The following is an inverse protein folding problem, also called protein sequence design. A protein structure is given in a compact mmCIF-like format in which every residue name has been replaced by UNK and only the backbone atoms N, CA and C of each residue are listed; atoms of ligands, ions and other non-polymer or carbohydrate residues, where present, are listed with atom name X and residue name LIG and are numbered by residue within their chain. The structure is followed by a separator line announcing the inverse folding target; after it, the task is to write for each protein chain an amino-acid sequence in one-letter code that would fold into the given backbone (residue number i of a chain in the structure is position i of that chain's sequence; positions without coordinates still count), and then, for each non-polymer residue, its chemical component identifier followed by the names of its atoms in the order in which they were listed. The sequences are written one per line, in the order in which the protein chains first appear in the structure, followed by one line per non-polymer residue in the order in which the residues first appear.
data_IF_852711865414
#
_entry.id   IF_852711865414
#
_cell.length_a   1.000
_cell.length_b   1.000
_cell.length_c   1.000
_cell.angle_alpha   90.00
_cell.angle_beta   90.00
_cell.angle_gamma   90.00
#
_symmetry.space_group_name_H-M   'P 1'
#
loop_
_entity.id
_entity.type
_entity.pdbx_description
1 polymer ?
#
# COMPACT_ATOMS: atom_id res chain seq x y z
N UNK A 1 -9.90 -6.94 1.95
CA UNK A 1 -10.29 -7.06 0.61
C UNK A 1 -10.60 -5.85 0.52
N UNK A 2 -9.96 -4.47 0.75
CA UNK A 2 -10.81 -3.59 0.21
C UNK A 2 -11.51 -3.32 -1.37
N UNK A 3 -12.77 -2.83 -1.38
CA UNK A 3 -13.60 -2.96 -2.68
C UNK A 3 -14.03 -1.25 -3.13
N UNK A 4 -13.38 -0.23 -2.14
CA UNK A 4 -13.64 1.26 -1.85
C UNK A 4 -12.80 1.74 -0.81
N UNK A 5 -12.25 3.26 -1.64
CA UNK A 5 -11.78 4.21 -0.32
C UNK A 5 -12.83 5.61 -0.61
N UNK A 6 -13.36 6.21 0.61
CA UNK A 6 -14.26 7.30 0.76
C UNK A 6 -13.25 7.94 1.70
N UNK A 7 -13.16 9.23 1.34
CA UNK A 7 -12.73 10.79 2.10
C UNK A 7 -13.77 11.91 1.18
N UNK A 8 -13.34 12.47 2.02
CA UNK A 8 -13.96 14.12 1.81
C UNK A 8 -13.45 14.58 1.28
N UNK A 9 -11.75 14.79 0.74
CA UNK A 9 -11.11 15.19 -0.51
C UNK A 9 -10.25 16.35 -0.11
N UNK A 10 -10.31 16.61 0.96
CA UNK A 10 -9.35 17.61 1.64
C UNK A 10 -7.70 17.47 1.09
N UNK A 11 -7.01 18.60 0.85
CA UNK A 11 -5.81 18.13 -0.05
C UNK A 11 -5.09 17.95 1.61
N UNK A 12 -3.37 17.27 0.71
CA UNK A 12 -2.87 16.22 2.39
C UNK A 12 -3.28 14.83 1.93
N UNK A 13 -3.55 14.16 3.62
CA UNK A 13 -4.18 12.67 3.01
C UNK A 13 -4.78 12.18 2.64
N UNK A 14 -6.28 13.17 2.67
CA UNK A 14 -7.74 12.62 1.60
C UNK A 14 -7.53 12.10 0.98
N UNK A 15 -7.01 13.71 0.44
CA UNK A 15 -6.29 13.13 -1.43
C UNK A 15 -5.55 12.35 -1.52
N UNK A 16 -4.88 12.31 -1.01
CA UNK A 16 -3.56 11.06 -1.41
C UNK A 16 -4.28 10.08 -1.38
N UNK A 17 -4.71 9.49 -0.62
CA UNK A 17 -6.08 8.47 -0.23
C UNK A 17 -6.81 8.13 -2.33
N UNK A 18 -7.18 9.39 -2.43
CA UNK A 18 -8.03 9.07 -3.60
C UNK A 18 -7.30 8.71 -4.23
N UNK A 19 -6.30 9.47 -4.30
CA UNK A 19 -5.32 9.47 -6.22
C UNK A 19 -4.66 8.44 -6.04
N UNK A 20 -4.59 7.21 -4.45
CA UNK A 20 -4.55 5.85 -4.86
C UNK A 20 -5.09 4.80 -5.18
N UNK A 21 -6.47 5.43 -4.46
CA UNK A 21 -7.41 4.59 -5.34
C UNK A 21 -7.79 4.85 -6.84
N UNK A 22 -7.97 6.20 -7.38
CA UNK A 22 -7.97 6.26 -8.62
C UNK A 22 -6.53 5.53 -9.52
N UNK A 23 -5.38 5.73 -9.13
CA UNK A 23 -4.10 5.12 -9.30
C UNK A 23 -4.42 3.28 -9.76
N UNK A 24 -4.61 2.75 -8.48
CA UNK A 24 -5.01 1.36 -8.78
C UNK A 24 -6.36 0.75 -9.22
N UNK A 25 -7.08 1.57 -9.70
CA UNK A 25 -8.49 1.19 -10.27
C UNK A 25 -9.55 0.94 -9.05
N UNK A 26 -9.09 1.10 -7.90
CA UNK A 26 -10.12 0.94 -7.16
C UNK A 26 -11.19 1.49 -6.85
N UNK A 27 -12.59 1.60 -6.27
CA UNK A 27 -13.64 2.55 -6.72
C UNK A 27 -13.81 3.12 -5.32
N UNK A 28 -13.38 4.67 -5.65
CA UNK A 28 -13.34 5.61 -4.99
C UNK A 28 -14.75 6.62 -4.50
N UNK A 29 -14.83 7.45 -3.58
CA UNK A 29 -15.72 8.48 -3.43
C UNK A 29 -16.11 9.20 -1.88
N UNK A 30 -17.00 9.45 -1.59
CA UNK A 30 -17.43 10.21 -0.53
C UNK A 30 -18.14 11.19 -0.50
N UNK A 31 -18.19 12.33 0.66
CA UNK A 31 -19.05 13.13 1.20
C UNK A 31 -18.62 14.47 1.36
N UNK A 32 -18.67 15.53 1.16
CA UNK A 32 -18.44 16.73 0.66
C UNK A 32 -19.40 17.76 1.75
N UNK A 33 -19.03 18.70 2.67
CA UNK A 33 -20.50 19.52 2.78
C UNK A 33 -20.87 20.87 1.80
N UNK A 34 -21.87 21.54 1.99
CA UNK A 34 -22.46 22.11 0.96
C UNK A 34 -21.87 23.41 0.27
N UNK A 35 -20.88 24.02 -0.63
CA UNK A 35 -20.15 24.98 -0.47
C UNK A 35 -18.82 24.79 -0.07
N UNK A 36 -18.31 24.33 0.80
CA UNK A 36 -17.09 24.11 1.45
C UNK A 36 -16.01 23.79 0.27
N UNK A 37 -15.49 25.00 0.08
CA UNK A 37 -14.16 24.98 -0.51
C UNK A 37 -12.79 23.83 -0.41
N UNK A 38 -12.34 22.89 -0.41
CA UNK A 38 -10.82 22.54 -0.36
C UNK A 38 -10.05 23.85 -0.43
N UNK A 39 -8.88 23.55 0.24
CA UNK A 39 -7.85 24.12 0.05
C UNK A 39 -7.58 24.98 -1.13
N UNK A 40 -7.39 23.92 -2.44
CA UNK A 40 -7.44 24.76 -3.29
C UNK A 40 -8.97 25.06 -4.20
N UNK A 41 -9.56 25.28 -3.48
CA UNK A 41 -10.76 26.11 -3.97
C UNK A 41 -11.67 24.32 -4.68
N UNK A 42 -12.11 24.87 -6.09
CA UNK A 42 -13.60 23.54 -6.37
C UNK A 42 -12.58 22.22 -6.93
N UNK A 43 -12.86 20.94 -6.43
CA UNK A 43 -12.11 19.51 -6.38
C UNK A 43 -12.75 19.52 -7.57
N UNK A 44 -11.33 19.04 -8.47
CA UNK A 44 -11.58 18.88 -10.01
C UNK A 44 -12.40 17.16 -9.74
N UNK A 45 -13.21 17.27 -11.18
CA UNK A 45 -13.92 15.88 -11.85
C UNK A 45 -13.67 14.96 -11.52
N UNK A 46 -12.69 14.39 -11.36
CA UNK A 46 -11.91 13.38 -11.42
C UNK A 46 -12.27 12.61 -9.40
N UNK A 47 -12.73 13.50 -9.10
CA UNK A 47 -13.40 12.81 -7.59
C UNK A 47 -14.31 12.48 -7.33
N UNK A 48 -15.35 11.34 -7.43
CA UNK A 48 -16.78 11.39 -7.37
C UNK A 48 -17.39 11.20 -5.86
N UNK A 49 -17.16 12.65 -5.73
CA UNK A 49 -17.46 13.20 -4.15
C UNK A 49 -18.99 13.33 -4.50
N UNK A 50 -19.64 13.25 -3.28
CA UNK A 50 -21.16 13.84 -3.55
C UNK A 50 -21.11 14.93 -2.69
N UNK A 51 -22.05 16.18 -2.53
CA UNK A 51 -22.25 17.33 -1.72
C UNK A 51 -23.77 16.70 -1.39
N UNK A 52 -23.54 17.02 0.29
CA UNK A 52 -24.68 17.17 0.92
C UNK A 52 -24.78 18.41 1.56
N UNK A 53 -26.46 18.20 1.36
CA UNK A 53 -27.14 19.66 1.93
C UNK A 53 -26.85 20.05 3.34
N UNK A 54 -25.67 20.26 3.42
CA UNK A 54 -24.77 21.32 5.12
C UNK A 54 -23.98 21.76 4.61
N UNK A 55 -23.82 22.88 5.62
CA UNK A 55 -22.13 23.66 5.46
C UNK A 55 -21.37 22.71 6.25
N UNK A 56 -21.85 21.77 7.41
CA UNK A 56 -21.56 21.66 8.22
C UNK A 56 -20.39 19.97 7.83
N UNK A 57 -18.72 20.77 7.88
CA UNK A 57 -18.24 19.52 7.68
C UNK A 57 -18.04 18.00 8.72
N UNK A 58 -18.59 18.17 10.06
CA UNK A 58 -19.01 17.29 10.19
C UNK A 58 -19.93 16.22 9.91
N UNK A 59 -20.80 16.90 9.46
CA UNK A 59 -22.30 15.97 8.69
C UNK A 59 -21.99 15.25 7.61
N UNK A 60 -20.43 15.71 6.75
CA UNK A 60 -20.22 14.91 6.10
C UNK A 60 -19.38 14.02 6.72
N UNK A 61 -18.70 14.14 7.26
CA UNK A 61 -17.76 13.16 8.23
C UNK A 61 -18.38 11.73 8.86
N UNK A 62 -19.97 12.46 9.50
CA UNK A 62 -20.52 11.30 10.32
C UNK A 62 -21.03 10.49 9.05
N UNK A 63 -21.72 11.16 7.96
CA UNK A 63 -22.04 10.20 6.47
C UNK A 63 -20.95 9.19 6.30
N UNK A 64 -19.51 9.31 5.79
CA UNK A 64 -18.80 8.41 5.84
C UNK A 64 -18.60 7.60 6.60
N UNK A 65 -18.10 8.16 7.66
CA UNK A 65 -18.51 7.09 9.54
C UNK A 65 -19.58 6.08 8.52
N UNK A 66 -20.63 6.31 8.57
CA UNK A 66 -21.49 5.48 8.59
C UNK A 66 -21.42 4.44 7.29
N UNK A 67 -20.91 4.91 6.40
CA UNK A 67 -21.39 4.30 4.79
C UNK A 67 -19.44 3.49 4.89
N UNK A 68 -18.80 3.46 6.03
CA UNK A 68 -17.68 2.81 5.95
C UNK A 68 -17.70 1.92 6.97
N UNK A 69 -16.86 0.94 6.75
CA UNK A 69 -16.55 -0.52 7.66
C UNK A 69 -15.47 -0.11 8.56
N UNK A 70 -14.84 0.58 8.07
CA UNK A 70 -14.00 1.31 9.13
C UNK A 70 -12.84 2.47 8.81
N UNK A 71 -12.67 3.56 9.46
CA UNK A 71 -11.86 4.38 9.44
C UNK A 71 -10.73 4.38 9.67
N UNK A 72 -9.55 4.58 8.87
CA UNK A 72 -8.23 5.18 9.12
C UNK A 72 -8.28 6.48 9.11
N UNK A 73 -7.11 6.65 10.31
CA UNK A 73 -6.95 8.51 10.56
C UNK A 73 -5.32 8.57 10.60
N UNK A 74 -5.21 8.88 9.55
CA UNK A 74 -3.45 9.38 9.24
C UNK A 74 -2.98 10.26 9.58
N UNK A 75 -1.59 10.49 10.27
CA UNK A 75 -1.39 12.12 10.93
C UNK A 75 -0.15 12.20 11.29
N UNK A 76 1.14 13.38 11.29
CA UNK A 76 2.68 13.19 11.93
C UNK A 76 2.19 14.25 12.54
N UNK A 77 2.69 14.00 14.04
CA UNK A 77 3.13 14.55 15.18
C UNK A 77 2.17 14.77 15.90
N UNK A 78 1.32 15.89 16.07
CA UNK A 78 -0.12 16.35 16.43
C UNK A 78 -0.91 16.07 15.88
N UNK A 79 -2.38 15.59 16.35
CA UNK A 79 -3.70 15.15 15.55
C UNK A 79 -4.40 16.67 15.58
N UNK A 80 -4.70 17.10 14.00
CA UNK A 80 -4.95 18.38 13.69
C UNK A 80 -6.82 17.93 14.51
N UNK A 81 -7.54 19.10 14.66
CA UNK A 81 -9.00 18.80 15.26
C UNK A 81 -9.93 18.29 14.67
N UNK A 82 -9.78 18.91 13.42
CA UNK A 82 -10.99 17.65 12.40
C UNK A 82 -10.87 16.23 12.46
N UNK A 83 -9.77 15.70 12.15
CA UNK A 83 -9.22 13.81 12.24
C UNK A 83 -9.75 13.62 13.42
N UNK A 84 -9.25 14.48 14.61
CA UNK A 84 -9.72 14.05 15.85
C UNK A 84 -10.78 14.19 16.36
N UNK A 85 -12.25 14.93 15.85
CA UNK A 85 -13.56 14.55 15.99
C UNK A 85 -13.98 13.72 15.37
N UNK A 86 -13.40 12.94 13.63
CA UNK A 86 -13.70 12.02 13.35
C UNK A 86 -13.31 10.90 13.45
N UNK A 87 -11.90 11.19 14.54
CA UNK A 87 -11.66 9.94 15.40
C UNK A 87 -12.67 9.29 16.69
N UNK A 88 -13.11 10.30 17.47
CA UNK A 88 -13.91 10.65 18.50
C UNK A 88 -15.16 10.02 18.41
N UNK A 89 -15.91 10.31 17.06
CA UNK A 89 -16.90 10.06 16.25
C UNK A 89 -17.41 8.67 16.14
N UNK A 90 -15.90 8.04 14.91
CA UNK A 90 -15.83 6.61 15.00
C UNK A 90 -16.25 5.78 16.19
N UNK A 91 -15.00 6.46 17.11
CA UNK A 91 -15.54 5.39 18.81
C UNK A 91 -16.96 5.07 18.83
N UNK A 92 -17.01 6.14 19.04
CA UNK A 92 -18.75 6.68 19.84
C UNK A 92 -19.68 5.92 19.00
N UNK A 93 -19.27 5.77 17.54
CA UNK A 93 -20.54 4.51 16.90
C UNK A 93 -20.29 3.50 16.64
N UNK A 94 -18.72 2.91 17.56
CA UNK A 94 -18.18 1.48 17.29
C UNK A 94 -17.90 0.76 15.81
N UNK A 95 -17.47 1.99 15.50
CA UNK A 95 -16.92 1.40 13.69
C UNK A 95 -15.76 1.39 13.98
N UNK A 96 -14.94 -0.02 13.46
CA UNK A 96 -13.49 0.51 13.27
C UNK A 96 -12.61 1.60 12.97
N UNK A 97 -11.45 1.80 13.91
CA UNK A 97 -11.06 2.95 13.65
C UNK A 97 -9.42 2.47 14.20
N UNK A 98 -8.72 2.95 13.17
CA UNK A 98 -7.51 2.53 13.31
C UNK A 98 -6.61 4.18 13.12
N UNK A 99 -5.75 4.76 14.35
CA UNK A 99 -4.95 5.88 14.28
C UNK A 99 -3.62 5.75 13.79
N UNK A 100 -2.98 6.05 13.53
CA UNK A 100 -1.47 6.28 13.04
C UNK A 100 -1.30 7.25 13.05
N UNK A 101 0.05 7.61 14.03
CA UNK A 101 0.93 8.58 14.03
C UNK A 101 2.59 8.76 13.25
N UNK A 102 3.03 8.72 11.95
CA UNK A 102 3.90 8.54 11.31
C UNK A 102 5.37 8.79 11.73
N UNK A 103 5.38 9.89 12.92
CA UNK A 103 6.39 9.86 13.42
C UNK A 103 6.99 9.07 14.18
N UNK A 104 6.51 7.97 14.80
CA UNK A 104 6.43 7.39 15.87
C UNK A 104 6.83 5.40 14.91
N UNK A 105 6.62 5.61 13.95
CA UNK A 105 6.68 4.23 13.20
C UNK A 105 7.23 4.34 11.83
N UNK A 106 7.61 3.62 11.25
CA UNK A 106 8.17 3.53 9.89
C UNK A 106 6.77 3.39 8.72
N UNK A 107 7.27 3.68 7.48
CA UNK A 107 6.10 3.01 7.08
C UNK A 107 5.42 1.78 6.45
N UNK A 108 7.05 1.00 6.49
CA UNK A 108 6.57 -0.62 6.20
C UNK A 108 6.00 -0.78 7.56
N UNK A 109 5.65 -0.49 8.85
CA UNK A 109 5.22 -1.22 10.13
C UNK A 109 3.41 -0.51 10.27
N UNK A 110 3.76 0.64 9.85
CA UNK A 110 2.76 1.61 9.53
C UNK A 110 1.81 0.49 8.13
N UNK A 111 2.11 0.25 6.85
CA UNK A 111 1.41 -0.37 6.22
C UNK A 111 1.04 -1.73 6.40
N UNK A 112 1.93 -2.91 7.45
CA UNK A 112 1.53 -3.78 8.00
C UNK A 112 0.30 -3.71 8.38
N UNK A 113 0.57 -2.77 9.85
CA UNK A 113 -0.60 -3.09 10.79
C UNK A 113 -1.86 -2.60 9.79
N UNK A 114 -1.47 -1.45 9.19
CA UNK A 114 -3.09 -1.06 8.50
C UNK A 114 -3.94 -2.56 7.67
N UNK A 115 -2.85 -3.16 7.10
CA UNK A 115 -3.53 -4.26 5.99
C UNK A 115 -4.07 -5.29 7.08
N UNK A 116 -3.28 -5.88 8.18
CA UNK A 116 -3.39 -6.41 9.20
C UNK A 116 -4.84 -6.13 9.92
N UNK A 117 -5.50 -4.70 10.33
CA UNK A 117 -6.35 -4.37 11.19
C UNK A 117 -7.62 -4.19 9.85
N UNK A 118 -7.12 -3.55 8.94
CA UNK A 118 -8.22 -3.58 7.29
C UNK A 118 -8.73 -5.38 7.09
N UNK A 119 -8.01 -6.33 7.73
CA UNK A 119 -8.38 -7.81 7.66
C UNK A 119 -8.84 -8.22 8.61
N UNK A 120 -8.93 -7.94 9.87
CA UNK A 120 -8.69 -8.34 11.32
C UNK A 120 -10.64 -7.88 11.63
N UNK A 121 -11.00 -6.71 10.95
CA UNK A 121 -12.17 -6.16 10.87
C UNK A 121 -12.78 -6.06 9.63
N UNK A 122 -12.76 -7.18 8.50
CA UNK A 122 -13.35 -6.96 7.52
C UNK A 122 -13.60 -6.05 6.61
N UNK A 123 -12.80 -4.92 6.75
CA UNK A 123 -13.21 -3.45 6.41
C UNK A 123 -13.34 -3.52 4.56
N UNK A 124 -14.21 -3.54 4.18
CA UNK A 124 -14.13 -3.52 2.74
C UNK A 124 -14.37 -2.12 1.99
N UNK A 125 -14.78 -1.22 2.67
CA UNK A 125 -15.22 0.68 2.37
C UNK A 125 -14.69 0.97 3.62
N UNK A 126 -13.02 1.60 2.62
CA UNK A 126 -12.30 2.24 3.70
C UNK A 126 -12.30 3.80 3.72
N UNK A 127 -12.78 4.43 5.05
CA UNK A 127 -12.76 5.78 5.67
C UNK A 127 -11.70 6.33 5.40
N UNK A 128 -11.12 7.76 4.77
CA UNK A 128 -9.49 7.80 5.30
C UNK A 128 -9.79 9.31 5.47
N UNK A 129 -9.43 9.72 6.95
CA UNK A 129 -9.04 11.13 6.54
C UNK A 129 -7.59 11.32 7.80
N UNK A 130 -7.34 12.50 7.32
CA UNK A 130 -5.91 13.47 7.99
C UNK A 130 -5.98 14.63 7.89
N UNK A 131 -4.63 15.07 8.25
CA UNK A 131 -4.69 16.43 7.92
C UNK A 131 -4.15 16.98 6.33
N UNK A 132 -4.54 18.84 6.42
CA UNK A 132 -4.23 19.42 5.23
C UNK A 132 -3.44 19.21 5.08
N UNK A 133 -3.12 19.78 3.79
CA UNK A 133 -1.00 20.11 2.99
C UNK A 133 -0.85 21.23 3.83
N UNK A 134 -1.67 22.49 3.89
CA UNK A 134 -1.00 23.48 4.72
C UNK A 134 -0.93 23.16 5.95
N UNK A 135 -1.51 22.14 6.84
CA UNK A 135 -1.43 21.78 7.97
C UNK A 135 -0.24 20.82 7.93
N UNK A 136 0.24 20.16 6.91
CA UNK A 136 1.67 19.29 6.93
C UNK A 136 2.01 18.93 5.94
N UNK A 137 2.75 19.76 4.86
CA UNK A 137 3.07 19.24 3.19
C UNK A 137 3.67 18.27 3.21
N UNK A 138 3.98 17.61 4.23
CA UNK A 138 4.70 15.71 3.42
C UNK A 138 3.55 14.95 3.79
N UNK A 139 2.64 15.61 4.40
CA UNK A 139 1.53 13.98 5.03
C UNK A 139 1.34 13.60 3.30
N UNK A 140 0.88 13.95 2.24
CA UNK A 140 0.61 13.83 1.08
C UNK A 140 1.26 12.03 0.69
N UNK A 141 2.38 12.34 0.14
CA UNK A 141 3.37 11.51 -0.53
C UNK A 141 3.72 10.35 0.64
N UNK A 142 3.88 10.05 1.59
CA UNK A 142 3.71 9.51 2.87
C UNK A 142 2.90 8.72 3.03
N UNK A 143 1.51 9.32 2.78
CA UNK A 143 -0.10 8.55 2.96
C UNK A 143 -0.01 7.85 1.62
N UNK A 144 0.48 8.48 0.17
CA UNK A 144 0.42 7.64 -0.71
C UNK A 144 1.32 6.45 -1.01
N UNK A 145 2.35 6.25 -0.43
CA UNK A 145 2.97 5.43 -0.54
C UNK A 145 2.99 4.19 0.72
N UNK A 146 2.02 4.70 2.15
CA UNK A 146 1.14 3.60 3.00
C UNK A 146 0.31 3.13 2.04
N UNK A 147 -0.66 3.87 1.64
CA UNK A 147 -1.66 3.35 0.69
C UNK A 147 -1.86 2.59 -0.22
N UNK A 148 -0.32 2.45 -0.83
CA UNK A 148 0.11 1.60 -2.25
C UNK A 148 0.40 0.40 -1.59
N UNK A 149 1.02 0.19 -0.24
CA UNK A 149 2.06 -0.67 -0.08
C UNK A 149 0.71 -1.59 0.74
N UNK A 150 -0.33 -0.79 1.78
CA UNK A 150 -1.29 -1.37 2.19
C UNK A 150 -2.47 -2.40 0.98
N UNK A 151 -2.57 -2.02 0.14
CA UNK A 151 -3.49 -2.57 -0.81
C UNK A 151 -2.74 -3.76 -1.65
N UNK A 152 -1.25 -3.27 -1.94
CA UNK A 152 -0.42 -4.52 -2.48
C UNK A 152 -0.44 -5.93 -1.33
N UNK A 153 -0.05 -5.55 0.25
CA UNK A 153 -0.21 -6.58 1.35
C UNK A 153 -1.75 -7.21 1.05
N UNK A 154 -3.00 -6.57 0.68
CA UNK A 154 -4.13 -7.02 0.98
C UNK A 154 -4.55 -7.99 -0.49
N UNK A 155 -3.66 -7.39 -1.35
CA UNK A 155 -4.04 -8.19 -2.71
C UNK A 155 -3.65 -9.57 -2.33
N UNK A 156 -1.87 -9.41 -2.58
CA UNK A 156 -1.00 -10.45 -1.97
C UNK A 156 -1.37 -12.00 -1.09
N UNK A 157 -2.43 -11.51 0.03
CA UNK A 157 -3.18 -12.48 1.10
C UNK A 157 -4.53 -12.99 0.44
N UNK A 158 -4.88 -12.41 -0.50
CA UNK A 158 -5.89 -13.25 -1.61
C UNK A 158 -5.73 -14.42 -2.47
N UNK A 159 -4.48 -14.21 -3.29
CA UNK A 159 -3.96 -15.08 -4.47
C UNK A 159 -2.78 -16.77 -3.71
N UNK A 160 -2.70 -16.29 -2.67
CA UNK A 160 -1.56 -17.38 -1.63
C UNK A 160 -2.03 -18.09 -1.16
N UNK A 161 -1.68 -19.31 -0.93
CA UNK A 161 -2.40 -20.53 -0.37
C UNK A 161 -2.01 -20.08 1.18
N UNK A 162 -2.38 -19.92 1.98
CA UNK A 162 -2.85 -19.38 3.48
C UNK A 162 -2.07 -20.50 4.18
N UNK A 163 -0.25 -20.21 4.42
CA UNK A 163 0.01 -20.26 5.29
C UNK A 163 -0.50 -19.60 6.79
N UNK A 164 -1.20 -20.40 7.68
CA UNK A 164 -1.69 -20.60 8.89
C UNK A 164 -0.66 -20.12 10.08
N UNK A 165 -0.69 -18.71 9.91
CA UNK A 165 -0.17 -17.82 11.17
C UNK A 165 -1.27 -17.67 12.25
N UNK A 166 -1.89 -18.57 13.35
CA UNK A 166 -1.57 -18.20 15.00
C UNK A 166 -2.03 -19.48 15.63
N UNK A 167 -2.08 -19.61 17.15
CA UNK A 167 -0.64 -19.08 17.67
C UNK A 167 0.07 -20.17 18.40
N UNK A 168 1.59 -19.75 18.42
CA UNK A 168 2.16 -20.60 19.17
C UNK A 168 2.18 -21.96 19.85
N UNK A 169 1.69 -23.18 18.81
CA UNK A 169 1.97 -24.71 19.59
C UNK A 169 2.68 -25.38 18.68
N UNK A 170 3.55 -26.16 19.12
CA UNK A 170 4.70 -27.00 18.31
C UNK A 170 3.61 -28.18 17.69
N UNK A 171 3.59 -28.46 16.89
CA UNK A 171 3.54 -29.95 16.02
C UNK A 171 3.91 -29.74 14.71
N UNK A 172 5.30 -31.07 14.56
CA UNK A 172 5.59 -31.27 12.89
C UNK A 172 4.50 -31.63 12.36
N UNK A 173 4.37 -30.95 11.05
CA UNK A 173 3.68 -31.24 9.57
C UNK A 173 4.18 -31.18 8.54
N UNK A 174 4.71 -32.14 8.22
CA UNK A 174 5.73 -31.11 6.53
C UNK A 174 4.85 -30.50 5.19
N UNK A 175 5.58 -29.32 5.58
CA UNK A 175 5.14 -28.83 4.14
C UNK A 175 5.54 -28.29 3.41
N UNK A 176 5.64 -29.23 1.61
CA UNK A 176 6.34 -29.16 0.70
C UNK A 176 8.20 -28.47 1.25
N UNK A 177 9.40 -28.53 0.75
CA UNK A 177 10.33 -27.89 0.76
C UNK A 177 10.06 -26.88 -0.43
N UNK A 178 9.76 -25.84 0.25
CA UNK A 178 10.37 -24.36 -0.91
C UNK A 178 11.20 -24.17 -1.20
N UNK A 179 12.21 -25.14 -2.00
CA UNK A 179 13.48 -24.72 -2.29
C UNK A 179 13.81 -23.02 -2.72
N UNK A 180 14.75 -22.07 -2.00
CA UNK A 180 14.84 -21.30 -2.61
C UNK A 180 15.81 -20.87 -3.57
N UNK A 181 15.00 -19.86 -4.62
CA UNK A 181 16.45 -20.06 -5.95
C UNK A 181 17.71 -19.47 -5.42
N UNK A 182 18.58 -20.33 -6.06
CA UNK A 182 20.15 -20.38 -5.81
C UNK A 182 20.96 -19.13 -6.69
N UNK A 183 20.32 -18.57 -7.28
CA UNK A 183 20.65 -17.72 -8.87
C UNK A 183 20.07 -16.68 -9.17
N UNK A 184 20.31 -15.97 -9.77
CA UNK A 184 19.79 -14.48 -10.14
C UNK A 184 18.54 -14.56 -11.40
N UNK A 185 19.23 -15.74 -12.21
CA UNK A 185 17.81 -16.02 -12.88
C UNK A 185 16.54 -17.28 -12.77
N UNK A 186 17.30 -17.83 -11.29
CA UNK A 186 15.82 -18.95 -11.18
C UNK A 186 15.20 -17.63 -10.16
N UNK A 187 15.60 -16.93 -9.62
CA UNK A 187 15.17 -15.95 -9.45
C UNK A 187 13.59 -14.85 -9.79
N UNK A 188 14.80 -14.66 -11.14
CA UNK A 188 13.59 -13.88 -11.91
C UNK A 188 12.58 -15.00 -12.20
N UNK A 189 12.73 -16.08 -12.41
CA UNK A 189 11.98 -16.55 -13.60
C UNK A 189 10.87 -17.13 -12.65
N UNK A 190 11.39 -17.41 -10.97
CA UNK A 190 10.19 -17.49 -10.22
C UNK A 190 9.29 -16.35 -10.03
N UNK A 191 9.69 -15.53 -10.03
CA UNK A 191 8.84 -14.20 -9.74
C UNK A 191 7.91 -14.26 -11.09
N UNK A 192 8.60 -14.12 -12.40
CA UNK A 192 7.95 -14.11 -13.22
C UNK A 192 6.77 -15.56 -13.77
N UNK A 193 7.36 -16.27 -13.09
CA UNK A 193 6.36 -17.66 -12.60
C UNK A 193 5.00 -17.33 -11.77
N UNK A 194 5.31 -16.41 -11.12
CA UNK A 194 4.61 -16.77 -9.71
C UNK A 194 3.45 -15.04 -9.56
N UNK A 195 4.48 -13.99 -10.18
CA UNK A 195 3.35 -12.97 -10.51
C UNK A 195 2.29 -12.95 -11.80
N UNK A 196 1.55 -12.48 -10.78
CA UNK A 196 0.19 -12.24 -12.39
C UNK A 196 0.25 -11.51 -13.68
N UNK A 197 0.21 -12.07 -14.22
CA UNK A 197 -0.15 -11.03 -15.59
C UNK A 197 0.00 -9.58 -14.96
N UNK A 198 -0.72 -8.95 -14.77
CA UNK A 198 -1.19 -7.53 -14.46
C UNK A 198 0.18 -6.98 -13.96
N UNK A 199 0.48 -7.36 -13.00
CA UNK A 199 1.34 -7.27 -12.09
C UNK A 199 3.30 -6.73 -13.49
N UNK A 200 2.70 -8.16 -13.70
CA UNK A 200 4.06 -8.16 -14.81
C UNK A 200 3.84 -7.24 -15.79
N UNK A 201 2.54 -6.88 -16.07
CA UNK A 201 2.61 -6.15 -17.27
C UNK A 201 2.88 -4.33 -16.25
N UNK A 202 2.49 -4.22 -15.10
CA UNK A 202 2.52 -3.28 -14.25
C UNK A 202 3.89 -2.87 -14.10
N UNK A 203 4.82 -3.59 -13.78
CA UNK A 203 6.33 -3.47 -13.70
C UNK A 203 6.67 -3.19 -15.34
N UNK A 204 6.56 -4.04 -16.09
CA UNK A 204 6.96 -3.59 -17.21
C UNK A 204 6.90 -2.28 -18.20
N UNK A 205 5.93 -1.45 -17.45
CA UNK A 205 5.84 -0.27 -18.12
C UNK A 205 6.46 0.76 -16.55
N UNK A 206 6.71 0.37 -15.83
CA UNK A 206 7.55 1.56 -14.49
C UNK A 206 8.38 2.00 -15.11
N UNK A 207 8.65 3.60 -15.02
CA UNK A 207 10.04 4.17 -14.65
C UNK A 207 11.46 3.31 -14.07
N UNK A 208 12.49 3.58 -14.29
CA UNK A 208 13.40 3.01 -13.53
C UNK A 208 13.21 3.82 -11.87
N UNK A 209 13.13 5.28 -11.71
CA UNK A 209 12.82 5.96 -10.95
C UNK A 209 11.86 5.82 -9.78
N UNK A 210 10.47 4.92 -10.33
CA UNK A 210 9.63 4.28 -9.45
C UNK A 210 10.10 3.10 -9.15
N UNK A 211 11.23 1.81 -9.34
CA UNK A 211 11.61 0.77 -9.14
C UNK A 211 11.75 0.67 -7.31
N UNK A 212 12.57 1.92 -7.09
CA UNK A 212 12.44 2.14 -5.40
C UNK A 212 11.21 1.62 -4.97
N UNK A 213 9.69 2.55 -5.35
CA UNK A 213 8.90 1.36 -4.09
C UNK A 213 8.32 0.50 -4.47
N UNK A 214 8.95 -0.41 -5.25
CA UNK A 214 8.44 -2.40 -5.26
C UNK A 214 9.47 -2.59 -4.02
N UNK A 215 10.68 -1.86 -3.35
CA UNK A 215 11.22 -2.27 -2.43
C UNK A 215 10.60 -3.21 -1.06
N UNK A 216 9.42 -1.98 -1.07
CA UNK A 216 8.97 -2.72 0.02
C UNK A 216 7.90 -3.06 -0.17
N UNK A 217 7.68 -3.85 -1.07
CA UNK A 217 6.72 -5.39 -1.07
C UNK A 217 7.39 -6.10 -2.16
N UNK A 218 7.61 -5.92 -3.08
CA UNK A 218 8.24 -7.00 -3.68
C UNK A 218 9.74 -7.75 -3.36
N UNK A 219 10.00 -6.04 -2.83
CA UNK A 219 11.73 -6.36 -2.15
C UNK A 219 11.32 -7.41 -1.05
N UNK A 220 10.88 -7.10 -0.36
CA UNK A 220 10.59 -7.90 1.36
C UNK A 220 10.24 -9.34 0.81
N UNK A 221 9.31 -9.39 0.26
CA UNK A 221 8.96 -10.29 -0.21
C UNK A 221 10.32 -11.62 -1.00
N UNK A 222 11.10 -11.23 -1.90
CA UNK A 222 12.27 -11.69 -1.96
C UNK A 222 13.28 -11.93 -0.66
N UNK A 223 13.22 -11.12 -0.09
CA UNK A 223 14.28 -10.76 1.08
C UNK A 223 13.85 -11.84 2.03
N UNK A 224 12.69 -12.36 2.40
CA UNK A 224 12.38 -13.35 2.76
C UNK A 224 11.94 -15.30 2.58
N UNK A 225 11.41 -14.97 1.53
CA UNK A 225 10.66 -16.43 0.92
C UNK A 225 12.50 -16.44 0.38
N UNK A 226 13.24 -15.66 -0.65
CA UNK A 226 14.67 -16.49 -0.93
C UNK A 226 15.51 -16.86 0.26
N UNK A 227 15.25 -16.37 1.52
CA UNK A 227 16.16 -16.70 2.52
C UNK A 227 17.51 -15.87 2.70
N UNK A 228 17.61 -14.82 2.30
CA UNK A 228 18.35 -13.94 2.02
C UNK A 228 19.24 -13.64 3.51
N UNK A 229 18.90 -13.56 4.59
CA UNK A 229 19.03 -13.60 5.64
C UNK A 229 19.15 -15.11 6.88
N UNK A 230 18.81 -16.00 6.02
CA UNK A 230 19.26 -17.11 6.38
C UNK A 230 20.59 -18.37 5.72
N UNK A 231 21.44 -17.15 4.87
CA UNK A 231 22.71 -17.81 4.43
C UNK A 231 22.24 -17.89 2.56
N UNK A 232 21.20 -18.00 2.01
CA UNK A 232 21.29 -17.82 0.73
C UNK A 232 22.56 -17.57 -0.01
N UNK A 233 23.58 -18.06 0.26
CA UNK A 233 25.26 -17.24 -0.31
C UNK A 233 25.16 -17.57 -2.16
N UNK A 234 24.21 -18.55 -2.46
CA UNK A 234 24.72 -18.58 -4.04
C UNK A 234 23.69 -17.66 -4.75
N UNK A 235 22.72 -17.48 -3.58
CA UNK A 235 22.07 -16.08 -4.67
C UNK A 235 22.64 -15.02 -4.29
N UNK A 236 22.98 -14.52 -3.61
CA UNK A 236 23.81 -13.53 -2.98
C UNK A 236 25.12 -13.15 -4.24
N UNK A 237 25.78 -14.25 -4.30
CA UNK A 237 27.11 -14.28 -5.11
C UNK A 237 26.69 -13.63 -6.89
N UNK A 238 25.38 -15.13 -7.09
CA UNK A 238 25.10 -14.75 -8.39
C UNK A 238 24.49 -13.16 -8.70
N UNK A 239 23.81 -12.86 -7.45
CA UNK A 239 23.45 -11.38 -7.87
C UNK A 239 24.86 -10.35 -7.73
N UNK A 240 26.13 -10.57 -7.16
CA UNK A 240 27.09 -9.71 -7.04
C UNK A 240 27.85 -10.28 -8.44
N UNK A 241 28.23 -10.99 -8.55
CA UNK A 241 28.52 -11.20 -10.44
C UNK A 241 27.81 -10.63 -11.09
N UNK A 242 26.82 -10.05 -11.40
CA UNK A 242 25.84 -9.76 -12.51
C UNK A 242 25.98 -7.93 -12.57
N UNK A 243 26.68 -7.51 -11.22
CA UNK A 243 26.87 -5.73 -11.81
C UNK A 243 28.15 -5.52 -11.89
N UNK A 244 28.76 -6.60 -11.57
CA UNK A 244 30.57 -6.00 -11.31
C UNK A 244 30.58 -5.22 -10.08
N UNK A 245 30.02 -5.64 -9.02
CA UNK A 245 30.12 -4.53 -7.71
C UNK A 245 30.25 -5.19 -6.28
N UNK A 246 31.41 -5.30 -6.19
CA UNK A 246 32.16 -6.27 -5.24
C UNK A 246 31.26 -6.18 -3.80
N UNK A 247 30.90 -4.67 -3.62
CA UNK A 247 30.02 -4.59 -1.93
C UNK A 247 28.64 -4.44 -2.55
N UNK A 248 28.07 -5.46 -2.62
CA UNK A 248 26.60 -5.21 -2.59
C UNK A 248 26.57 -5.83 -1.12
N UNK A 249 25.90 -5.30 0.17
CA UNK A 249 25.11 -5.68 1.22
C UNK A 249 23.94 -6.40 0.87
N UNK A 250 23.54 -7.15 1.55
CA UNK A 250 22.92 -8.14 1.79
C UNK A 250 21.17 -7.54 1.35
N UNK A 251 21.17 -6.19 1.91
CA UNK A 251 19.76 -5.49 2.02
C UNK A 251 19.66 -4.88 0.76
N UNK A 252 20.79 -4.89 -0.29
CA UNK A 252 21.07 -4.45 -1.51
C UNK A 252 20.48 -5.30 -2.75
N UNK A 253 20.28 -6.59 -2.26
CA UNK A 253 19.78 -7.85 -2.87
C UNK A 253 18.47 -8.07 -3.50
N UNK A 254 17.72 -7.52 -2.66
CA UNK A 254 16.64 -7.35 -3.57
C UNK A 254 16.37 -6.43 -4.43
N UNK A 255 16.87 -5.36 -4.77
CA UNK A 255 16.96 -4.03 -5.62
C UNK A 255 17.53 -4.47 -6.45
N UNK A 256 18.81 -5.61 -6.73
CA UNK A 256 19.19 -5.84 -7.94
C UNK A 256 18.68 -6.83 -8.66
N UNK A 257 17.51 -7.99 -7.60
CA UNK A 257 16.52 -8.46 -8.37
C UNK A 257 15.48 -7.88 -9.09
N UNK A 258 14.62 -6.77 -8.64
CA UNK A 258 13.97 -6.05 -9.01
C UNK A 258 14.37 -5.37 -10.15
N UNK A 259 15.44 -4.81 -10.33
CA UNK A 259 16.10 -3.85 -11.68
C UNK A 259 15.87 -4.93 -12.66
N UNK A 260 16.74 -6.29 -12.62
CA UNK A 260 16.92 -7.62 -13.41
C UNK A 260 15.68 -7.89 -14.13
N UNK A 261 14.53 -8.27 -13.02
CA UNK A 261 12.69 -8.54 -13.31
C UNK A 261 12.24 -7.69 -14.27
N UNK A 262 12.39 -6.57 -13.63
CA UNK A 262 11.87 -5.27 -14.73
C UNK A 262 12.72 -5.10 -16.34
N UNK A 263 13.94 -5.38 -16.03
CA UNK A 263 14.55 -5.15 -17.43
C UNK A 263 13.59 -6.61 -18.44
N UNK A 264 13.54 -7.98 -17.68
CA UNK A 264 13.32 -9.28 -18.36
C UNK A 264 11.83 -8.90 -19.01
N UNK A 265 11.26 -7.96 -17.74
CA UNK A 265 9.67 -7.94 -18.10
C UNK A 265 9.43 -7.02 -19.53
N UNK A 266 10.64 -6.19 -19.56
CA UNK A 266 11.01 -4.78 -20.35
C UNK A 266 10.41 -5.74 -22.16
N UNK A 267 11.28 -6.64 -21.45
CA UNK A 267 11.22 -7.26 -23.08
C UNK A 267 10.39 -8.12 -23.83
N UNK A 268 9.43 -8.54 -22.68
CA UNK A 268 8.14 -9.36 -23.05
C UNK A 268 6.74 -8.72 -22.72
N UNK A 269 6.75 -8.52 -21.89
CA UNK A 269 5.34 -7.47 -21.87
C UNK A 269 5.46 -5.88 -21.66
N UNK A 270 6.04 -4.87 -22.46
CA UNK A 270 5.62 -4.01 -22.26
C UNK A 270 4.90 -3.50 -23.61
N UNK A 271 3.77 -2.77 -23.36
CA UNK A 271 2.41 -2.61 -24.17
C UNK A 271 2.98 -1.74 -25.18
N UNK A 272 2.75 -2.13 -26.74
CA UNK A 272 2.90 -1.77 -27.80
C UNK A 272 1.22 -0.75 -28.02
N UNK A 273 2.06 0.39 -28.44
CA UNK A 273 0.83 1.79 -28.54
C UNK A 273 0.61 1.08 -30.23
N UNK A 274 -0.58 0.35 -30.44
CA UNK A 274 -0.89 0.49 -31.87
C UNK A 274 -1.59 2.02 -32.37
N UNK A 275 -1.17 2.63 -32.84
CA UNK A 275 -1.24 4.05 -33.60
C UNK A 275 -2.31 3.69 -34.67
#
# INVERSE_FOLDING_TARGET
MIIKIISSGETGAERAALDVAIKLGIRHGGYICKGCPTEEGALPDKYRLTEIESTNRLVAAEKSLTLSDGTLVIYRGKLAAHPHHVFLLAQKRQIPVFQVNLLTQSAFTTSRQIAEWIKSNNISILNVSGPSENQDGAIYDQVMGIMEAVFFLDLMDADMPKTVHGPRHSETSPSSPFDPPASLGSAIEHLINNLPLKDRAMIANMAEVELPTLHFTLGNYIHTKFRLNQGNTDLIQSCRGHMNMITLEVEDIPAVIIRSLWQQLQKTHKLRCIK
#
